data_IF_709052636298
#
_entry.id   IF_709052636298
#
_cell.length_a   1.000
_cell.length_b   1.000
_cell.length_c   1.000
_cell.angle_alpha   90.00
_cell.angle_beta   90.00
_cell.angle_gamma   90.00
#
_symmetry.space_group_name_H-M   'P 1'
#
loop_
_entity.id
_entity.type
_entity.pdbx_description
1 polymer ?
#
# COMPACT_ATOMS: atom_id res chain seq x y z
N UNK A 1 18.25 0.37 5.44
CA UNK A 1 16.95 -0.53 5.66
C UNK A 1 15.88 0.32 5.66
N UNK A 2 14.72 -0.25 4.98
CA UNK A 2 13.74 0.53 4.74
C UNK A 2 12.53 0.64 5.91
N UNK A 3 11.96 1.28 6.69
CA UNK A 3 11.42 1.91 7.68
C UNK A 3 9.91 1.58 7.14
N UNK A 4 9.61 0.69 7.99
CA UNK A 4 7.51 0.58 7.50
C UNK A 4 6.95 1.40 8.39
N UNK A 5 6.01 2.30 7.91
CA UNK A 5 4.65 2.76 9.20
C UNK A 5 3.51 2.39 8.73
N UNK A 6 2.66 2.21 9.57
CA UNK A 6 1.52 1.31 9.35
C UNK A 6 0.37 2.45 9.95
N UNK A 7 -0.30 2.97 9.25
CA UNK A 7 -1.87 3.98 9.47
C UNK A 7 -3.09 2.95 9.68
N UNK A 8 -3.02 1.72 10.70
CA UNK A 8 -4.14 0.78 10.74
C UNK A 8 -5.59 0.92 10.84
N UNK A 9 -5.70 2.00 11.00
CA UNK A 9 -7.14 2.71 11.21
C UNK A 9 -7.98 3.44 9.39
N UNK A 10 -7.13 4.18 9.07
CA UNK A 10 -7.19 4.34 7.75
C UNK A 10 -7.67 3.27 6.71
N UNK A 11 -6.91 2.46 6.86
CA UNK A 11 -6.70 1.20 5.93
C UNK A 11 -6.03 1.82 4.07
N UNK A 12 -4.92 2.69 4.96
CA UNK A 12 -4.41 3.20 3.92
C UNK A 12 -2.41 3.21 3.59
N UNK A 13 -2.17 3.52 2.58
CA UNK A 13 -0.65 2.77 2.18
C UNK A 13 -0.12 4.47 1.75
N UNK A 14 0.93 4.18 2.34
CA UNK A 14 1.89 5.49 2.33
C UNK A 14 2.98 5.04 1.42
N UNK A 15 3.39 5.43 -0.07
CA UNK A 15 4.78 5.71 -0.25
C UNK A 15 5.55 6.51 -0.32
N UNK A 16 7.32 6.22 0.34
CA UNK A 16 8.06 7.27 0.51
C UNK A 16 9.47 6.88 -0.46
N UNK A 17 10.11 7.49 -0.93
CA UNK A 17 11.23 7.58 -1.71
C UNK A 17 12.31 7.95 -0.73
N UNK A 18 13.04 6.74 0.08
CA UNK A 18 14.07 6.56 1.09
C UNK A 18 15.80 6.48 0.31
N UNK A 19 15.71 6.98 -1.10
CA UNK A 19 17.06 6.85 -1.51
C UNK A 19 18.12 7.57 -1.21
N UNK A 20 18.29 8.61 -0.28
CA UNK A 20 18.77 9.65 0.48
C UNK A 20 18.04 9.56 1.75
N UNK A 21 18.52 8.79 3.17
CA UNK A 21 17.75 8.62 3.95
C UNK A 21 18.30 10.45 4.79
N UNK A 22 19.17 11.01 4.69
CA UNK A 22 18.30 12.51 5.13
C UNK A 22 17.43 13.30 4.40
N UNK A 23 17.56 12.88 3.36
CA UNK A 23 15.93 13.52 2.38
C UNK A 23 14.85 12.76 1.78
N UNK A 24 14.37 12.70 2.50
CA UNK A 24 12.89 11.51 2.59
C UNK A 24 11.63 12.71 2.07
N UNK A 25 11.22 11.56 0.78
CA UNK A 25 10.64 12.87 0.12
C UNK A 25 9.35 11.95 0.27
N UNK A 26 7.99 12.36 0.37
CA UNK A 26 6.57 11.96 0.20
C UNK A 26 6.18 12.03 -1.31
N UNK A 27 6.12 10.26 -1.96
CA UNK A 27 5.19 10.13 -2.90
C UNK A 27 3.85 10.33 -3.34
N UNK A 28 3.21 9.48 -2.44
CA UNK A 28 1.66 8.73 -2.92
C UNK A 28 1.21 8.40 -1.60
N UNK A 29 -0.24 8.32 -1.45
CA UNK A 29 -0.96 7.87 -0.34
C UNK A 29 -2.58 7.36 -1.21
N UNK A 30 -2.74 6.38 -1.18
CA UNK A 30 -3.82 5.63 -1.64
C UNK A 30 -4.46 4.54 -0.68
N UNK A 31 -5.64 4.45 -0.79
CA UNK A 31 -6.31 3.98 -0.27
C UNK A 31 -7.41 3.20 -0.67
N UNK A 32 -7.83 1.98 -0.67
CA UNK A 32 -8.98 1.50 -1.13
C UNK A 32 -10.44 0.85 -0.04
N UNK A 33 -11.22 1.58 0.43
CA UNK A 33 -11.78 1.80 1.52
C UNK A 33 -12.99 3.09 0.93
N UNK A 34 -14.38 2.72 1.90
CA UNK A 34 -15.51 2.91 1.66
C UNK A 34 -15.13 4.03 3.09
N UNK A 35 -15.49 5.20 2.53
CA UNK A 35 -15.34 6.72 3.59
C UNK A 35 -16.88 7.36 4.03
N UNK A 36 -17.82 7.08 3.58
CA UNK A 36 -19.45 7.43 3.65
C UNK A 36 -19.38 7.27 5.26
N UNK A 37 -19.82 8.38 5.94
CA UNK A 37 -20.61 8.19 7.26
C UNK A 37 -21.66 7.55 7.22
N UNK A 38 -21.87 7.00 8.33
CA UNK A 38 -23.26 6.03 8.61
C UNK A 38 -23.42 4.58 7.48
N UNK A 39 -22.60 4.54 7.18
CA UNK A 39 -22.48 3.21 5.87
C UNK A 39 -21.31 2.45 6.76
N UNK A 40 -21.67 1.20 5.69
CA UNK A 40 -20.63 -0.42 6.33
C UNK A 40 -19.71 -0.02 5.69
N UNK A 41 -18.58 -0.19 5.95
CA UNK A 41 -17.15 0.22 5.74
C UNK A 41 -17.06 -1.27 4.95
N UNK A 42 -16.30 -0.62 3.61
CA UNK A 42 -16.09 -1.73 2.52
C UNK A 42 -14.27 -1.32 2.13
N UNK A 43 -14.38 -2.52 1.42
CA UNK A 43 -12.78 -2.37 0.78
C UNK A 43 -12.36 -3.17 1.54
N UNK A 44 -10.69 -2.24 1.16
CA UNK A 44 -9.24 -3.41 1.72
C UNK A 44 -9.30 -2.63 3.65
N UNK A 45 -9.12 -3.83 4.54
CA UNK A 45 -9.62 -3.55 5.87
C UNK A 45 -8.10 -4.38 6.32
N UNK A 46 -8.11 -3.43 7.80
CA UNK A 46 -7.18 -3.72 8.22
C UNK A 46 -5.81 -4.18 7.38
N UNK A 47 -5.29 -3.51 6.58
CA UNK A 47 -3.89 -4.20 5.73
C UNK A 47 -2.97 -4.83 6.49
N UNK A 48 -2.67 -5.86 6.58
CA UNK A 48 -1.64 -6.67 7.94
C UNK A 48 -0.65 -7.50 6.74
N UNK A 49 0.80 -6.94 6.92
CA UNK A 49 1.47 -7.74 5.85
C UNK A 49 1.74 -7.07 4.22
N UNK A 50 2.93 -6.90 3.92
CA UNK A 50 2.84 -6.24 2.77
C UNK A 50 4.24 -7.43 2.04
N UNK A 51 4.15 -7.35 0.58
CA UNK A 51 5.56 -7.79 -0.22
C UNK A 51 5.53 -7.00 -1.32
N UNK A 52 6.62 -6.26 -1.59
CA UNK A 52 6.77 -5.45 -2.79
C UNK A 52 7.58 -6.53 -4.11
N UNK A 53 7.22 -6.31 -5.07
CA UNK A 53 7.54 -7.26 -6.27
C UNK A 53 8.45 -6.00 -7.17
N UNK A 54 9.33 -6.34 -7.42
CA UNK A 54 9.99 -5.32 -8.32
C UNK A 54 9.85 -5.72 -9.89
N UNK A 55 10.14 -4.71 -10.43
CA UNK A 55 9.26 -4.82 -12.27
C UNK A 55 10.10 -6.41 -12.79
N UNK A 56 10.91 -6.46 -12.69
CA UNK A 56 12.08 -7.67 -13.07
C UNK A 56 11.51 -8.74 -12.86
N UNK A 57 10.74 -9.19 -11.96
CA UNK A 57 10.55 -10.24 -10.95
C UNK A 57 8.91 -10.59 -11.01
N UNK A 58 8.08 -9.31 -12.12
CA UNK A 58 6.56 -9.24 -11.88
C UNK A 58 6.30 -10.10 -13.55
N UNK A 59 5.34 -10.50 -13.80
CA UNK A 59 4.72 -11.06 -15.05
C UNK A 59 4.15 -9.52 -16.12
N UNK A 60 4.05 -8.38 -15.42
CA UNK A 60 3.57 -7.45 -15.78
C UNK A 60 4.94 -6.27 -16.38
N UNK A 61 6.02 -6.84 -15.89
CA UNK A 61 7.35 -6.17 -16.40
C UNK A 61 6.89 -4.46 -15.51
N UNK A 62 5.93 -4.80 -14.14
CA UNK A 62 5.56 -3.25 -13.42
C UNK A 62 5.93 -3.88 -11.86
N UNK A 63 6.20 -3.04 -11.09
CA UNK A 63 6.75 -3.16 -9.71
C UNK A 63 5.15 -3.49 -9.07
N UNK A 64 4.87 -4.54 -8.39
CA UNK A 64 4.25 -4.44 -7.53
C UNK A 64 3.82 -4.90 -6.17
N UNK A 65 2.39 -4.50 -5.22
CA UNK A 65 2.80 -4.06 -3.83
C UNK A 65 1.69 -5.33 -3.59
N UNK A 66 2.28 -6.28 -3.16
CA UNK A 66 0.75 -7.40 -2.16
C UNK A 66 0.59 -6.48 -1.09
N UNK A 67 -0.76 -6.44 -1.00
CA UNK A 67 -0.91 -5.95 0.66
C UNK A 67 -2.49 -7.37 1.16
N UNK A 68 -2.09 -8.21 2.09
CA UNK A 68 -3.21 -8.70 3.18
C UNK A 68 -3.89 -8.00 3.46
N UNK A 69 -5.29 -8.29 3.92
CA UNK A 69 -5.52 -7.56 4.14
C UNK A 69 -6.53 -8.10 5.33
N UNK A 70 -6.43 -8.20 6.65
CA UNK A 70 -7.12 -9.23 8.10
C UNK A 70 -8.57 -9.07 8.10
N UNK A 71 -9.04 -7.96 8.07
CA UNK A 71 -10.36 -7.47 8.35
C UNK A 71 -11.75 -8.11 6.92
N UNK A 72 -10.68 -7.65 5.88
CA UNK A 72 -11.98 -8.17 4.71
C UNK A 72 -11.23 -9.28 4.35
N UNK A 73 -10.46 -9.88 4.92
CA UNK A 73 -10.24 -11.33 3.95
C UNK A 73 -9.60 -11.34 2.70
N UNK A 74 -9.53 -9.72 2.54
CA UNK A 74 -8.73 -10.28 0.75
C UNK A 74 -7.03 -9.77 0.77
N UNK A 75 -6.67 -10.40 -0.70
CA UNK A 75 -5.34 -9.82 -0.85
C UNK A 75 -5.20 -8.92 -1.74
N UNK A 76 -4.58 -7.46 -1.83
CA UNK A 76 -4.56 -6.64 -3.10
C UNK A 76 -3.78 -6.39 -3.65
N UNK A 77 -3.65 -6.26 -5.24
CA UNK A 77 -2.28 -6.10 -5.63
C UNK A 77 -2.39 -4.96 -6.68
N UNK A 78 -1.33 -4.12 -6.41
CA UNK A 78 -1.46 -2.88 -6.11
C UNK A 78 -0.32 -2.73 -7.24
N UNK A 79 -0.27 -1.97 -8.63
CA UNK A 79 0.82 -1.84 -9.97
C UNK A 79 1.13 -0.32 -9.44
N UNK A 80 2.54 -0.32 -8.91
CA UNK A 80 3.32 1.23 -8.36
C UNK A 80 4.34 1.53 -9.80
N UNK A 81 3.52 2.69 -10.00
CA UNK A 81 4.18 3.44 -11.45
C UNK A 81 5.14 4.70 -11.22
N UNK A 82 6.52 4.45 -11.66
CA UNK A 82 7.62 5.52 -10.71
C UNK A 82 7.66 6.29 -11.92
N UNK A 83 7.30 8.00 -11.80
CA UNK A 83 7.22 8.73 -13.16
C UNK A 83 8.81 8.94 -13.18
#
# INVERSE_FOLDING_TARGET
MPSRLRLERMSAIMVYNVTNPHTVTFMNYFYNRGLVEGENITGDLAPEGMKFIAAQDSPTDKALLLVGNEISGSVSVWQIEED
#
